data_IF_462745615181
#
_entry.id   IF_462745615181
#
_cell.length_a   1.000
_cell.length_b   1.000
_cell.length_c   1.000
_cell.angle_alpha   90.00
_cell.angle_beta   90.00
_cell.angle_gamma   90.00
#
_symmetry.space_group_name_H-M   'P 1'
#
loop_
_entity.id
_entity.type
_entity.pdbx_description
1 polymer ?
#
# COMPACT_ATOMS: atom_id res chain seq x y z
N UNK A 1 -25.90 -3.60 33.22
CA UNK A 1 -24.46 -3.54 33.35
C UNK A 1 -24.14 -4.89 32.58
N UNK A 2 -24.27 -4.55 31.08
CA UNK A 2 -23.26 -5.80 30.17
C UNK A 2 -23.00 -5.12 29.04
N UNK A 3 -21.82 -4.74 29.01
CA UNK A 3 -21.21 -3.95 27.37
C UNK A 3 -19.80 -3.78 27.15
N UNK A 4 -19.19 -5.29 27.32
CA UNK A 4 -17.82 -4.99 27.16
C UNK A 4 -16.96 -6.05 26.62
N UNK A 5 -17.98 -7.15 25.93
CA UNK A 5 -16.68 -8.08 25.20
C UNK A 5 -17.24 -8.32 23.73
N UNK A 6 -17.69 -7.44 23.37
CA UNK A 6 -17.69 -7.17 21.31
C UNK A 6 -16.50 -6.14 20.89
N UNK A 7 -15.72 -5.69 21.35
CA UNK A 7 -14.52 -5.07 20.98
C UNK A 7 -13.48 -5.69 20.49
N UNK A 8 -12.36 -6.48 21.56
CA UNK A 8 -11.40 -7.35 21.31
C UNK A 8 -11.63 -7.90 19.96
N UNK A 9 -12.72 -8.68 19.96
CA UNK A 9 -13.41 -9.51 18.32
C UNK A 9 -13.19 -8.68 16.98
N UNK A 10 -14.05 -7.88 17.43
CA UNK A 10 -13.49 -6.66 16.12
C UNK A 10 -12.75 -5.99 15.34
N UNK A 11 -12.06 -5.92 16.36
CA UNK A 11 -10.26 -5.43 16.17
C UNK A 11 -9.81 -6.63 15.66
N UNK A 12 -9.50 -7.79 16.09
CA UNK A 12 -9.13 -9.11 15.73
C UNK A 12 -9.60 -9.59 13.91
N UNK A 13 -10.70 -8.99 13.83
CA UNK A 13 -11.14 -9.20 12.69
C UNK A 13 -10.67 -8.03 11.59
N UNK A 14 -11.09 -7.32 11.93
CA UNK A 14 -10.17 -5.52 11.12
C UNK A 14 -8.76 -5.68 11.05
N UNK A 15 -7.90 -6.60 11.55
CA UNK A 15 -6.64 -6.87 11.46
C UNK A 15 -6.44 -8.03 10.40
N UNK A 16 -7.51 -9.28 10.87
CA UNK A 16 -6.48 -10.16 9.49
C UNK A 16 -7.60 -9.70 8.04
N UNK A 17 -8.24 -8.72 8.40
CA UNK A 17 -8.71 -8.79 6.71
C UNK A 17 -7.59 -7.70 6.15
N UNK A 18 -7.12 -6.44 6.95
CA UNK A 18 -5.84 -5.74 6.92
C UNK A 18 -4.26 -6.60 6.79
N UNK A 19 -4.31 -7.79 7.05
CA UNK A 19 -3.40 -8.87 7.23
C UNK A 19 -3.73 -9.61 5.44
N UNK A 20 -4.91 -9.45 4.96
CA UNK A 20 -5.50 -10.02 3.68
C UNK A 20 -5.35 -9.14 2.09
N UNK A 21 -5.33 -7.51 2.95
CA UNK A 21 -5.54 -6.33 1.54
C UNK A 21 -3.95 -6.83 0.68
N UNK A 22 -4.46 -6.39 -0.67
CA UNK A 22 -3.48 -6.68 -2.12
C UNK A 22 -3.28 -4.85 -2.10
N UNK A 23 -4.26 -4.27 -1.53
CA UNK A 23 -4.18 -2.41 -1.75
C UNK A 23 -4.12 -1.95 -0.52
N UNK A 24 -3.34 -0.82 -0.98
CA UNK A 24 -2.95 -0.05 -0.01
C UNK A 24 -4.10 1.33 -0.09
N UNK A 25 -4.77 0.93 1.51
CA UNK A 25 -5.81 1.96 1.86
C UNK A 25 -5.95 3.79 1.68
N UNK A 26 -4.79 3.87 1.30
CA UNK A 26 -4.69 5.33 1.27
C UNK A 26 -4.72 5.82 -0.35
N UNK A 27 -3.50 4.95 -0.48
CA UNK A 27 -3.82 5.36 -2.70
C UNK A 27 -4.10 4.17 -3.32
N UNK A 28 -5.20 3.46 -2.81
CA UNK A 28 -6.12 2.42 -3.36
C UNK A 28 -5.13 1.73 -4.94
N UNK A 29 -3.52 1.55 -4.56
CA UNK A 29 -2.46 0.57 -5.54
C UNK A 29 -2.30 -0.56 -4.98
N UNK A 30 -1.61 -1.28 -5.73
CA UNK A 30 -1.11 -2.47 -5.06
C UNK A 30 -0.16 -1.94 -4.07
N UNK A 31 -0.26 -2.78 -2.79
CA UNK A 31 0.59 -2.55 -2.03
C UNK A 31 1.88 -3.84 -1.84
N UNK A 32 2.94 -3.31 -1.00
CA UNK A 32 4.48 -4.01 -0.94
C UNK A 32 4.31 -5.30 -1.03
N UNK A 33 3.63 -6.02 -0.52
CA UNK A 33 3.50 -7.39 -0.15
C UNK A 33 3.03 -7.99 -1.32
N UNK A 34 1.89 -7.17 -2.40
CA UNK A 34 1.47 -7.35 -3.86
C UNK A 34 2.75 -7.00 -4.68
N UNK A 35 2.95 -6.24 -4.84
CA UNK A 35 4.62 -6.03 -5.69
C UNK A 35 5.42 -7.55 -5.60
N UNK A 36 5.88 -7.73 -3.77
CA UNK A 36 6.71 -8.92 -3.83
C UNK A 36 6.04 -10.26 -4.19
N UNK A 37 5.06 -10.56 -4.45
CA UNK A 37 4.32 -11.83 -4.69
C UNK A 37 3.87 -11.63 -6.34
N UNK A 38 3.81 -10.77 -7.17
CA UNK A 38 3.57 -10.15 -8.39
C UNK A 38 4.94 -10.25 -9.24
N UNK A 39 5.97 -9.70 -8.35
CA UNK A 39 7.52 -9.92 -8.87
C UNK A 39 8.49 -11.07 -9.10
N UNK A 40 7.69 -11.87 -8.53
CA UNK A 40 8.24 -13.46 -8.84
C UNK A 40 7.59 -14.21 -10.02
N UNK A 41 6.43 -13.60 -10.22
CA UNK A 41 5.67 -14.29 -11.46
C UNK A 41 6.44 -13.68 -12.86
N UNK A 42 6.51 -12.56 -12.51
CA UNK A 42 7.22 -11.88 -13.91
C UNK A 42 8.94 -11.67 -14.10
N UNK A 43 9.43 -11.75 -13.36
CA UNK A 43 11.10 -12.28 -12.77
C UNK A 43 11.12 -14.00 -13.74
N UNK A 44 10.27 -14.78 -13.13
CA UNK A 44 10.48 -15.86 -13.50
C UNK A 44 9.55 -16.14 -15.79
N UNK A 45 8.89 -15.64 -15.44
CA UNK A 45 8.22 -15.16 -16.41
C UNK A 45 9.24 -14.54 -17.42
N UNK A 46 9.98 -13.64 -17.55
CA UNK A 46 10.66 -13.00 -18.27
C UNK A 46 12.57 -14.04 -18.17
N UNK A 47 12.42 -14.55 -17.71
CA UNK A 47 13.51 -15.70 -17.22
C UNK A 47 12.97 -16.58 -18.60
N UNK A 48 12.01 -17.44 -18.60
CA UNK A 48 11.99 -18.78 -19.12
C UNK A 48 11.44 -17.79 -20.60
N UNK A 49 11.35 -16.70 -20.96
CA UNK A 49 10.57 -16.07 -22.16
C UNK A 49 12.15 -15.32 -22.95
N UNK A 50 12.84 -15.32 -22.27
CA UNK A 50 14.50 -14.81 -22.37
C UNK A 50 14.07 -13.27 -23.16
N UNK A 51 12.99 -12.31 -22.39
CA UNK A 51 13.12 -11.00 -22.47
C UNK A 51 13.53 -10.47 -21.28
N UNK A 52 13.53 -9.11 -22.11
CA UNK A 52 13.99 -8.22 -20.71
C UNK A 52 13.10 -7.38 -19.87
N UNK A 53 13.53 -7.16 -18.24
CA UNK A 53 11.85 -6.81 -17.57
C UNK A 53 12.92 -5.83 -16.90
N UNK A 54 12.08 -4.54 -16.30
CA UNK A 54 12.73 -3.82 -16.03
C UNK A 54 11.47 -3.27 -14.87
N UNK A 55 12.00 -2.50 -13.99
CA UNK A 55 11.54 -1.66 -12.89
C UNK A 55 11.69 -0.52 -12.89
N UNK A 56 10.44 0.21 -12.35
CA UNK A 56 11.16 1.90 -12.25
C UNK A 56 10.56 1.67 -10.32
N UNK A 57 11.46 2.80 -9.84
CA UNK A 57 10.91 3.63 -8.29
C UNK A 57 10.73 4.51 -8.74
N UNK A 58 9.80 5.00 -8.34
CA UNK A 58 9.53 6.47 -8.26
C UNK A 58 8.86 6.96 -6.27
N UNK A 59 9.76 7.89 -6.02
CA UNK A 59 9.49 8.54 -4.68
C UNK A 59 8.89 9.93 -5.04
N UNK A 60 8.44 10.31 -3.86
CA UNK A 60 7.71 11.88 -3.83
C UNK A 60 8.94 12.77 -3.08
N UNK A 61 9.17 13.79 -4.17
CA UNK A 61 10.09 14.48 -3.59
C UNK A 61 9.84 15.28 -2.79
N UNK A 62 10.93 15.93 -1.61
CA UNK A 62 9.89 16.86 -0.45
C UNK A 62 8.84 16.75 0.26
N UNK A 63 8.43 15.56 -0.03
CA UNK A 63 6.92 14.97 0.81
C UNK A 63 7.24 15.05 2.36
N UNK A 64 8.01 15.56 3.19
CA UNK A 64 8.40 15.72 4.51
C UNK A 64 8.55 17.38 4.36
N UNK A 65 8.62 18.31 3.67
CA UNK A 65 8.18 19.68 3.58
C UNK A 65 6.57 19.74 3.24
N UNK A 66 6.40 19.18 2.43
CA UNK A 66 4.21 18.96 2.29
C UNK A 66 3.87 18.85 3.58
N UNK A 67 4.26 18.03 4.48
CA UNK A 67 3.67 17.26 6.01
C UNK A 67 3.73 18.83 6.56
N UNK A 68 4.93 19.16 6.69
CA UNK A 68 5.64 19.82 7.70
C UNK A 68 5.03 21.40 7.32
N UNK A 69 4.47 21.79 5.99
CA UNK A 69 4.05 23.24 6.20
C UNK A 69 2.16 22.79 5.99
N UNK A 70 1.30 21.76 5.75
CA UNK A 70 0.35 21.49 5.64
C UNK A 70 -0.61 20.35 6.75
N UNK A 71 -0.09 19.81 7.14
CA UNK A 71 0.18 18.90 8.13
C UNK A 71 -0.19 17.31 7.21
N UNK A 72 -0.15 16.42 7.90
CA UNK A 72 -0.18 14.81 7.59
C UNK A 72 -1.54 14.65 7.01
N UNK A 73 -2.65 14.98 7.28
CA UNK A 73 -3.73 14.87 6.16
C UNK A 73 -4.52 15.27 5.35
N UNK A 74 -3.61 17.07 4.57
CA UNK A 74 -3.05 17.15 3.38
C UNK A 74 -2.26 16.57 2.79
N UNK A 75 -1.05 16.11 3.33
CA UNK A 75 0.14 15.25 2.45
C UNK A 75 -0.58 13.96 2.34
N UNK A 76 -1.60 13.36 2.70
CA UNK A 76 -2.21 12.18 3.19
C UNK A 76 -2.88 12.04 1.15
N UNK A 77 -3.65 13.09 1.13
CA UNK A 77 -4.62 13.71 -0.13
C UNK A 77 -3.06 13.84 -1.24
N UNK A 78 -2.70 14.67 -0.88
CA UNK A 78 -1.00 14.44 -2.33
C UNK A 78 -0.88 13.41 -2.72
N UNK A 79 -0.44 12.28 -1.71
CA UNK A 79 -0.14 10.72 -1.80
C UNK A 79 -1.18 10.19 -2.84
N UNK A 80 -2.39 10.46 -2.29
CA UNK A 80 -3.55 9.59 -3.18
C UNK A 80 -3.69 10.33 -4.40
N UNK A 81 -3.27 11.50 -4.80
CA UNK A 81 -3.11 12.29 -6.03
C UNK A 81 -2.28 11.69 -7.05
N UNK A 82 -1.16 11.49 -6.37
CA UNK A 82 -0.03 10.86 -7.05
C UNK A 82 0.11 9.94 -7.36
N UNK A 83 -0.80 8.56 -6.59
CA UNK A 83 -1.14 7.32 -7.37
C UNK A 83 -1.99 7.14 -8.04
N UNK A 84 -2.93 8.08 -8.48
CA UNK A 84 -3.91 8.12 -9.25
C UNK A 84 -3.40 8.71 -10.31
N UNK A 85 -2.43 8.87 -10.97
CA UNK A 85 -2.06 9.77 -12.41
C UNK A 85 -1.14 8.76 -13.06
#
# INVERSE_FOLDING_TARGET
>A
MQRSSVRPLLVRYSLRTEQQSFVDPLTEIYNRRSLDQMAGQFISRARRRKTALSFLMVDANNFKEINTRFGHLPGDFFLAEIAEF
#
